data_IF_522716231632
#
_entry.id   IF_522716231632
#
_cell.length_a   1.000
_cell.length_b   1.000
_cell.length_c   1.000
_cell.angle_alpha   90.00
_cell.angle_beta   90.00
_cell.angle_gamma   90.00
#
_symmetry.space_group_name_H-M   'P 1'
#
loop_
_entity.id
_entity.type
_entity.pdbx_description
1 polymer ?
#
# COMPACT_ATOMS: atom_id res chain seq x y z
N UNK A 1 -78.10 59.02 -8.10
CA UNK A 1 -76.07 59.40 -8.28
C UNK A 1 -75.70 59.02 -7.18
N UNK A 2 -76.34 57.57 -6.62
CA UNK A 2 -75.24 56.52 -6.93
C UNK A 2 -73.70 56.96 -7.07
N UNK A 3 -73.02 57.05 -5.84
CA UNK A 3 -71.63 56.41 -6.02
C UNK A 3 -71.18 55.96 -4.50
N UNK A 4 -70.79 54.39 -4.53
CA UNK A 4 -69.96 53.53 -3.54
C UNK A 4 -68.84 53.62 -3.78
N UNK A 5 -68.13 54.19 -2.95
CA UNK A 5 -66.84 53.54 -2.59
C UNK A 5 -66.32 52.91 -1.52
N UNK A 6 -66.40 51.84 -2.15
CA UNK A 6 -65.73 50.61 -1.23
C UNK A 6 -64.38 50.70 -1.99
N UNK A 7 -63.35 51.20 -1.32
CA UNK A 7 -61.70 50.49 -1.75
C UNK A 7 -60.93 49.46 -0.89
N UNK A 8 -60.80 48.57 -2.07
CA UNK A 8 -60.49 47.15 -1.39
C UNK A 8 -58.78 46.97 -0.76
N UNK A 9 -59.22 46.23 1.02
CA UNK A 9 -57.78 45.78 1.67
C UNK A 9 -57.54 44.82 0.71
N UNK A 10 -56.52 44.93 0.11
CA UNK A 10 -55.44 44.01 -0.85
C UNK A 10 -54.46 43.35 -0.30
N UNK A 11 -54.41 42.49 0.76
CA UNK A 11 -53.23 41.50 0.96
C UNK A 11 -51.54 41.80 0.68
N UNK A 12 -51.43 42.32 2.13
CA UNK A 12 -50.20 42.36 2.38
C UNK A 12 -49.63 41.25 3.04
N UNK A 13 -50.33 40.09 2.82
CA UNK A 13 -49.89 38.86 3.52
C UNK A 13 -48.89 37.70 2.48
N UNK A 14 -48.80 38.18 1.57
CA UNK A 14 -47.74 37.14 1.00
C UNK A 14 -46.20 37.22 0.74
N UNK A 15 -45.78 38.16 1.43
CA UNK A 15 -44.63 38.19 1.56
C UNK A 15 -44.06 37.45 3.14
N UNK A 16 -45.03 37.84 4.11
CA UNK A 16 -44.06 37.34 5.59
C UNK A 16 -44.15 35.78 4.98
N UNK A 17 -45.15 35.35 4.69
CA UNK A 17 -45.23 33.38 4.46
C UNK A 17 -43.92 32.81 3.34
N UNK A 18 -43.77 34.12 2.89
CA UNK A 18 -42.89 33.61 1.84
C UNK A 18 -40.97 33.81 2.01
N UNK A 19 -41.22 34.44 3.47
CA UNK A 19 -39.62 34.92 3.97
C UNK A 19 -39.48 33.70 5.30
N UNK A 20 -40.56 33.59 5.80
CA UNK A 20 -40.80 32.44 6.82
C UNK A 20 -40.45 31.09 6.24
N UNK A 21 -40.61 30.76 4.84
CA UNK A 21 -40.22 29.60 4.09
C UNK A 21 -39.11 29.48 4.03
N UNK A 22 -38.44 30.82 3.23
CA UNK A 22 -37.40 30.71 3.17
C UNK A 22 -36.11 31.03 4.13
N UNK A 23 -36.38 31.47 5.44
CA UNK A 23 -36.07 30.89 7.06
C UNK A 23 -35.91 29.67 7.18
N UNK A 24 -36.71 28.85 7.23
CA UNK A 24 -36.74 27.12 7.30
C UNK A 24 -36.03 26.63 7.05
N UNK A 25 -36.06 26.77 5.15
CA UNK A 25 -34.86 26.08 4.34
C UNK A 25 -33.43 26.71 4.59
N UNK A 26 -33.25 27.66 5.28
CA UNK A 26 -31.61 28.16 5.79
C UNK A 26 -31.70 27.49 6.76
N UNK A 27 -32.59 27.04 7.59
CA UNK A 27 -32.29 26.85 9.28
C UNK A 27 -32.53 25.02 9.04
N UNK A 28 -32.90 24.54 8.13
CA UNK A 28 -32.62 23.40 7.75
C UNK A 28 -31.13 22.92 6.86
N UNK A 29 -31.08 23.68 6.15
CA UNK A 29 -29.23 23.69 5.70
C UNK A 29 -28.33 24.02 6.71
N UNK A 30 -28.43 24.76 7.61
CA UNK A 30 -27.86 24.76 8.66
C UNK A 30 -27.94 23.89 9.52
N UNK A 31 -28.70 23.13 9.93
CA UNK A 31 -28.45 21.72 11.17
C UNK A 31 -28.00 20.72 9.77
N UNK A 32 -28.31 20.56 9.06
CA UNK A 32 -28.00 19.54 8.15
C UNK A 32 -26.11 19.48 7.86
N UNK A 33 -25.57 20.92 7.71
CA UNK A 33 -24.47 21.52 7.55
C UNK A 33 -23.91 20.99 9.09
N UNK A 34 -24.23 21.44 10.46
CA UNK A 34 -23.66 21.38 11.84
C UNK A 34 -23.76 19.38 12.30
N UNK A 35 -24.58 18.64 11.89
CA UNK A 35 -24.69 17.19 11.99
C UNK A 35 -23.94 16.84 11.33
N UNK A 36 -23.61 17.00 9.94
CA UNK A 36 -22.24 16.85 9.13
C UNK A 36 -21.23 17.25 9.82
N UNK A 37 -20.87 18.51 9.97
CA UNK A 37 -19.31 18.58 10.98
C UNK A 37 -19.64 17.91 12.33
N UNK A 38 -19.88 17.78 13.35
CA UNK A 38 -20.19 16.95 14.37
C UNK A 38 -19.96 15.35 13.69
N UNK A 39 -20.60 14.67 12.69
CA UNK A 39 -20.01 13.89 12.45
C UNK A 39 -18.66 13.81 12.16
N UNK A 40 -18.06 14.47 11.37
CA UNK A 40 -16.45 14.45 10.94
C UNK A 40 -16.10 14.57 12.15
N UNK A 41 -16.38 15.85 13.19
CA UNK A 41 -15.65 16.03 14.40
C UNK A 41 -15.51 14.57 15.13
N UNK A 42 -16.54 14.28 15.30
CA UNK A 42 -16.73 12.64 16.31
C UNK A 42 -15.86 11.42 15.69
N UNK A 43 -16.20 11.51 14.18
CA UNK A 43 -15.11 10.41 13.42
C UNK A 43 -13.86 10.93 13.29
N UNK A 44 -13.34 11.99 13.62
CA UNK A 44 -11.84 12.27 14.00
C UNK A 44 -11.24 12.27 15.78
N UNK A 45 -12.28 12.45 16.58
CA UNK A 45 -11.71 12.40 17.94
C UNK A 45 -11.43 10.34 18.10
N UNK A 46 -12.97 9.55 17.28
CA UNK A 46 -13.00 8.29 17.64
C UNK A 46 -11.13 7.61 16.55
N UNK A 47 -10.75 8.24 15.77
CA UNK A 47 -9.56 8.23 14.77
C UNK A 47 -8.75 8.16 15.96
N UNK A 48 -8.59 9.01 16.98
CA UNK A 48 -7.45 8.97 18.56
C UNK A 48 -7.31 7.96 19.08
N UNK A 49 -8.64 7.11 18.50
CA UNK A 49 -8.15 5.75 19.62
C UNK A 49 -7.18 4.92 19.40
N UNK A 50 -6.26 4.64 19.79
CA UNK A 50 -4.68 4.01 19.78
C UNK A 50 -4.76 2.82 18.97
N UNK A 51 -3.80 3.24 17.84
CA UNK A 51 -3.47 2.83 16.36
C UNK A 51 -2.47 1.33 17.28
N UNK A 52 -2.62 0.74 18.52
CA UNK A 52 -1.97 0.09 19.42
C UNK A 52 -1.90 -1.57 18.97
N UNK A 53 -3.41 -1.54 18.15
CA UNK A 53 -3.74 -2.73 17.34
C UNK A 53 -3.04 -3.21 15.84
N UNK A 54 -2.29 -1.80 15.32
CA UNK A 54 -0.72 -2.26 14.19
C UNK A 54 0.45 -3.55 14.68
N UNK A 55 0.36 -3.11 16.03
CA UNK A 55 1.51 -3.84 16.30
C UNK A 55 0.75 -5.19 16.92
N UNK A 56 0.13 -4.84 18.09
CA UNK A 56 -0.74 -6.49 18.73
C UNK A 56 -1.20 -7.29 17.94
N UNK A 57 -1.80 -6.88 16.89
CA UNK A 57 -2.35 -8.00 16.09
C UNK A 57 -1.87 -8.52 14.83
N UNK A 58 -0.96 -8.11 15.08
CA UNK A 58 0.31 -8.60 13.82
C UNK A 58 0.82 -9.88 14.86
N UNK A 59 0.61 -10.98 14.22
CA UNK A 59 0.97 -12.34 14.24
C UNK A 59 2.57 -12.65 13.84
N UNK A 60 3.43 -12.68 14.26
CA UNK A 60 4.83 -12.46 14.16
C UNK A 60 5.17 -14.04 13.52
N UNK A 61 5.63 -14.72 12.32
CA UNK A 61 5.66 -15.63 12.23
C UNK A 61 6.86 -16.58 12.52
N UNK A 62 7.28 -18.05 12.99
CA UNK A 62 8.18 -18.40 13.33
C UNK A 62 9.07 -18.97 12.56
N UNK A 63 10.61 -19.00 12.74
CA UNK A 63 11.44 -18.66 12.41
C UNK A 63 11.41 -19.86 11.57
N UNK A 64 11.11 -21.16 12.16
CA UNK A 64 10.55 -22.59 11.51
C UNK A 64 9.25 -22.76 10.47
N UNK A 65 8.74 -21.85 10.68
CA UNK A 65 7.92 -22.22 9.38
C UNK A 65 8.20 -22.56 8.17
N UNK A 66 7.49 -23.12 6.84
CA UNK A 66 7.59 -23.18 5.67
C UNK A 66 7.53 -21.98 4.58
N UNK A 67 7.79 -21.67 3.71
CA UNK A 67 7.47 -20.77 2.87
C UNK A 67 6.09 -20.25 2.13
N UNK A 68 5.29 -21.02 2.63
CA UNK A 68 4.03 -21.39 2.53
C UNK A 68 3.27 -21.37 3.36
N UNK A 69 3.49 -21.26 4.90
CA UNK A 69 3.39 -21.00 6.09
C UNK A 69 3.19 -19.38 6.30
N UNK A 70 4.25 -18.75 5.83
CA UNK A 70 4.87 -17.23 5.85
C UNK A 70 3.92 -16.44 4.94
N UNK A 71 3.92 -17.14 3.83
CA UNK A 71 2.57 -15.99 2.68
C UNK A 71 1.68 -16.40 3.62
N UNK A 72 0.67 -17.52 3.72
CA UNK A 72 -0.30 -17.29 4.42
C UNK A 72 -0.39 -16.15 5.84
N UNK A 73 0.39 -16.47 6.54
CA UNK A 73 0.22 -15.61 7.71
C UNK A 73 0.33 -14.16 7.26
N UNK A 74 1.01 -13.85 6.44
CA UNK A 74 1.12 -12.17 5.87
C UNK A 74 -0.40 -12.23 5.44
N UNK A 75 -0.84 -12.44 4.42
CA UNK A 75 -2.37 -12.25 3.56
C UNK A 75 -3.30 -12.64 4.90
N UNK A 76 -2.69 -13.46 6.07
CA UNK A 76 -3.80 -13.35 6.96
C UNK A 76 -3.88 -12.25 8.03
N UNK A 77 -2.67 -12.00 8.36
CA UNK A 77 -2.41 -10.58 9.36
C UNK A 77 -2.72 -9.61 8.70
N UNK A 78 -2.38 -9.38 7.45
CA UNK A 78 -2.90 -7.71 6.77
C UNK A 78 -4.64 -7.87 6.40
N UNK A 79 -5.22 -8.67 6.12
CA UNK A 79 -6.45 -8.82 6.21
C UNK A 79 -7.20 -8.24 7.40
N UNK A 80 -7.10 -9.15 8.60
CA UNK A 80 -7.26 -8.19 9.50
C UNK A 80 -7.01 -7.33 9.78
N UNK A 81 -5.88 -6.27 10.29
CA UNK A 81 -5.55 -4.80 10.10
C UNK A 81 -6.15 -4.10 9.03
N UNK A 82 -6.02 -4.71 8.02
CA UNK A 82 -7.10 -3.59 6.76
C UNK A 82 -8.75 -3.78 7.60
N UNK A 83 -9.12 -4.62 8.02
CA UNK A 83 -10.75 -4.64 8.48
C UNK A 83 -10.52 -3.86 9.25
N UNK A 84 -10.00 -3.62 10.08
CA UNK A 84 -9.48 -2.80 11.48
C UNK A 84 -9.71 -1.49 11.43
N UNK A 85 -8.95 -1.04 9.81
CA UNK A 85 -8.84 0.29 9.54
C UNK A 85 -9.36 0.43 8.62
N UNK A 86 -10.32 0.17 8.30
CA UNK A 86 -11.63 0.29 7.85
C UNK A 86 -12.63 0.37 8.70
N UNK A 87 -12.62 -0.48 9.47
CA UNK A 87 -13.91 -0.49 10.61
C UNK A 87 -13.54 1.13 11.04
N UNK A 88 -12.66 1.75 11.96
CA UNK A 88 -12.36 2.70 12.19
C UNK A 88 -12.13 4.01 11.82
N UNK A 89 -12.49 3.86 10.51
CA UNK A 89 -12.70 5.35 9.44
C UNK A 89 -11.10 5.75 8.69
N UNK A 90 -9.94 5.06 9.04
CA UNK A 90 -8.75 5.48 9.04
C UNK A 90 -7.97 5.39 7.61
N UNK A 91 -8.80 4.79 6.79
CA UNK A 91 -8.29 4.46 5.44
C UNK A 91 -9.34 5.14 4.43
N UNK A 92 -10.46 5.36 4.68
CA UNK A 92 -11.44 5.94 3.92
C UNK A 92 -12.52 6.92 4.48
N UNK A 93 -12.16 8.22 3.83
CA UNK A 93 -12.64 9.23 4.26
C UNK A 93 -13.21 10.27 3.13
N UNK A 94 -14.30 11.17 3.66
CA UNK A 94 -14.76 11.97 2.59
C UNK A 94 -13.69 13.80 3.17
N UNK A 95 -13.72 13.85 1.00
CA UNK A 95 -13.32 15.72 1.56
C UNK A 95 -14.26 16.36 1.74
N UNK A 96 -13.77 17.60 1.96
CA UNK A 96 -14.77 18.77 2.01
C UNK A 96 -15.19 19.06 0.99
N UNK A 97 -15.33 18.64 -0.05
CA UNK A 97 -15.91 18.55 -1.62
C UNK A 97 -16.83 18.03 -1.63
N UNK A 98 -17.20 16.56 -0.47
CA UNK A 98 -18.00 15.44 -0.44
C UNK A 98 -17.60 13.91 -1.17
N UNK A 99 -16.04 14.15 -1.65
CA UNK A 99 -15.53 13.17 -2.54
C UNK A 99 -15.29 12.26 -1.91
N UNK A 100 -14.87 10.80 -2.22
CA UNK A 100 -14.13 9.80 -1.08
C UNK A 100 -12.94 10.08 -1.85
N UNK A 101 -12.09 10.13 -0.38
CA UNK A 101 -10.53 9.88 -0.38
C UNK A 101 -9.96 8.53 0.00
N UNK A 102 -9.65 7.82 -0.35
CA UNK A 102 -8.90 6.69 -0.74
C UNK A 102 -7.45 6.71 -0.65
N UNK A 103 -6.64 7.80 -0.44
CA UNK A 103 -5.32 7.91 -0.71
C UNK A 103 -4.63 6.48 0.17
N UNK A 104 -4.73 6.91 1.77
CA UNK A 104 -4.44 5.80 2.71
C UNK A 104 -4.62 4.68 2.57
N UNK A 105 -6.06 4.22 2.15
CA UNK A 105 -6.16 2.79 1.54
C UNK A 105 -5.44 2.32 0.40
N UNK A 106 -5.13 3.04 -0.54
CA UNK A 106 -4.09 2.91 -1.68
C UNK A 106 -2.54 2.82 -1.00
N UNK A 107 -2.42 3.42 0.31
CA UNK A 107 -0.76 3.55 0.43
C UNK A 107 -1.07 2.56 1.52
N UNK A 108 -1.54 1.83 2.34
CA UNK A 108 -1.62 0.45 2.83
C UNK A 108 -1.67 -0.45 1.68
N UNK A 109 -2.46 -0.71 0.98
CA UNK A 109 -2.55 -1.73 -0.24
C UNK A 109 -0.62 -1.72 -0.37
N UNK A 110 -0.30 -0.44 -1.18
CA UNK A 110 1.47 -0.80 -1.55
C UNK A 110 2.61 -1.22 -0.42
N UNK A 111 2.04 -0.56 0.68
CA UNK A 111 2.91 -1.47 1.76
C UNK A 111 3.06 -2.64 1.60
N UNK A 112 1.54 -2.96 1.85
CA UNK A 112 1.46 -4.77 2.02
C UNK A 112 1.76 -5.51 0.49
N UNK A 113 1.74 -5.08 -0.84
CA UNK A 113 2.59 -5.25 -1.62
C UNK A 113 4.22 -5.44 -1.47
N UNK A 114 4.88 -4.11 -0.97
CA UNK A 114 6.04 -4.15 -0.38
C UNK A 114 7.06 -5.24 0.36
N UNK A 115 5.93 -5.87 1.55
CA UNK A 115 6.40 -6.66 2.31
C UNK A 115 6.19 -8.23 1.36
N UNK A 116 5.44 -8.31 0.35
CA UNK A 116 5.67 -9.37 -0.31
C UNK A 116 6.56 -9.25 -1.10
N UNK A 117 7.17 -8.14 -2.06
CA UNK A 117 8.39 -7.92 -2.71
C UNK A 117 9.08 -8.18 -2.35
N UNK A 118 9.61 -7.71 -0.56
CA UNK A 118 10.77 -7.97 -0.15
C UNK A 118 11.11 -9.39 0.28
N UNK A 119 10.26 -10.09 0.95
CA UNK A 119 10.24 -12.09 0.96
C UNK A 119 10.35 -12.38 -0.66
N UNK A 120 9.77 -11.96 -1.79
CA UNK A 120 10.22 -12.78 -3.30
C UNK A 120 11.38 -12.17 -3.39
N UNK A 121 12.32 -10.82 -3.17
CA UNK A 121 13.68 -10.55 -3.08
C UNK A 121 14.60 -11.31 -2.48
N UNK A 122 13.60 -12.31 -1.69
CA UNK A 122 14.80 -13.25 -1.25
C UNK A 122 15.52 -12.55 0.17
N UNK A 123 14.93 -11.30 0.80
CA UNK A 123 15.28 -11.06 2.22
C UNK A 123 14.82 -12.10 3.59
N UNK A 124 16.12 -11.92 4.22
CA UNK A 124 15.25 -13.21 5.42
C UNK A 124 14.59 -12.58 6.05
N UNK A 125 13.42 -13.78 6.42
CA UNK A 125 12.18 -13.38 7.06
C UNK A 125 12.15 -12.37 7.97
N UNK A 126 13.47 -12.52 9.01
CA UNK A 126 13.16 -12.19 10.15
C UNK A 126 14.01 -10.16 9.70
N UNK A 127 14.00 -10.19 8.67
CA UNK A 127 14.66 -8.96 8.84
C UNK A 127 13.39 -8.17 8.09
N UNK A 128 12.83 -8.71 6.77
CA UNK A 128 11.47 -8.35 6.20
C UNK A 128 10.40 -8.04 7.40
N UNK A 129 10.06 -8.87 8.68
CA UNK A 129 9.50 -8.70 10.19
C UNK A 129 9.67 -7.75 11.01
N UNK A 130 11.24 -7.06 11.28
CA UNK A 130 11.46 -6.48 11.58
C UNK A 130 11.49 -5.04 11.44
N UNK A 131 11.57 -4.70 9.60
CA UNK A 131 11.35 -3.93 8.61
C UNK A 131 9.94 -3.69 9.25
N UNK A 132 8.92 -4.35 8.85
CA UNK A 132 6.92 -4.46 8.84
C UNK A 132 6.64 -3.81 10.37
N UNK A 133 7.15 -4.65 11.79
CA UNK A 133 7.05 -3.94 13.23
C UNK A 133 7.41 -2.78 12.88
N UNK A 134 8.74 -1.97 12.63
CA UNK A 134 9.05 -0.81 13.24
C UNK A 134 8.34 0.45 12.21
N UNK A 135 7.71 -0.27 10.79
CA UNK A 135 7.12 0.39 10.17
C UNK A 135 6.06 0.59 10.97
N UNK A 136 5.26 -0.19 11.30
CA UNK A 136 3.56 -0.03 11.85
C UNK A 136 3.84 0.31 13.25
N UNK A 137 4.87 0.62 13.81
CA UNK A 137 5.19 1.30 14.35
C UNK A 137 4.87 3.07 14.92
N UNK A 138 5.99 3.39 13.45
CA UNK A 138 5.93 4.22 12.51
C UNK A 138 4.84 5.44 12.71
N UNK A 139 4.26 4.27 11.74
CA UNK A 139 2.43 4.47 11.82
C UNK A 139 1.55 5.02 12.55
N UNK A 140 1.71 3.77 13.66
CA UNK A 140 1.36 3.88 15.18
C UNK A 140 1.10 5.48 15.80
N UNK A 141 2.78 5.59 15.66
CA UNK A 141 2.97 6.93 16.16
C UNK A 141 3.06 8.14 15.78
N UNK A 142 2.78 8.41 14.58
CA UNK A 142 2.93 9.67 13.74
C UNK A 142 2.03 9.94 13.10
N UNK A 143 1.15 10.91 13.99
CA UNK A 143 0.35 11.72 12.61
C UNK A 143 0.68 11.81 11.32
N UNK A 144 2.30 12.77 11.14
CA UNK A 144 2.80 12.89 9.69
C UNK A 144 2.90 11.86 9.07
N UNK A 145 2.85 10.34 9.01
CA UNK A 145 3.21 9.34 7.92
C UNK A 145 2.19 8.96 7.59
N UNK A 146 2.04 8.84 6.20
CA UNK A 146 1.24 8.30 5.32
C UNK A 146 1.67 6.83 5.35
N UNK A 147 0.69 5.36 5.02
CA UNK A 147 1.02 4.36 4.24
C UNK A 147 2.14 4.67 2.86
N UNK A 148 2.45 3.39 2.69
CA UNK A 148 3.48 3.51 1.12
C UNK A 148 3.91 4.47 1.05
N UNK A 149 4.11 5.40 1.93
CA UNK A 149 5.41 6.56 2.30
C UNK A 149 6.79 5.72 2.44
N UNK A 150 7.75 5.87 2.02
CA UNK A 150 8.67 5.00 2.26
C UNK A 150 9.75 5.93 3.27
N UNK A 151 9.91 5.31 4.31
CA UNK A 151 10.68 6.27 5.06
C UNK A 151 12.06 5.89 5.07
N UNK A 152 13.47 6.99 4.79
CA UNK A 152 14.14 6.43 4.24
C UNK A 152 15.04 5.68 5.45
N UNK A 153 14.76 6.36 6.97
CA UNK A 153 15.37 5.65 8.24
C UNK A 153 15.41 4.19 8.32
N UNK A 154 13.97 3.70 8.01
CA UNK A 154 14.12 2.29 7.87
C UNK A 154 14.73 1.00 6.85
N UNK A 155 14.41 1.96 5.49
CA UNK A 155 15.43 1.33 4.72
C UNK A 155 17.02 1.29 4.68
N UNK A 156 17.52 1.80 4.99
CA UNK A 156 18.90 2.08 5.66
C UNK A 156 18.80 1.73 6.65
N UNK A 157 18.18 1.44 7.88
CA UNK A 157 18.71 0.24 9.13
C UNK A 157 18.72 -1.13 8.69
N UNK A 158 17.29 -1.25 7.93
CA UNK A 158 16.81 -2.71 7.67
C UNK A 158 17.30 -3.41 6.47
N UNK A 159 16.77 -2.54 5.24
CA UNK A 159 17.03 -3.09 3.59
C UNK A 159 18.34 -3.06 3.33
N UNK A 160 19.51 -2.04 3.81
CA UNK A 160 20.60 -1.48 3.43
C UNK A 160 21.65 -1.69 4.39
N UNK A 161 21.65 -2.61 5.08
CA UNK A 161 22.54 -3.14 6.26
C UNK A 161 23.05 -4.32 5.84
N UNK A 162 24.42 -3.72 5.75
CA UNK A 162 25.71 -5.37 4.92
C UNK A 162 25.34 -6.78 6.17
N UNK A 163 24.43 -6.63 7.19
CA UNK A 163 24.29 -7.79 7.85
C UNK A 163 23.16 -8.43 7.31
N UNK A 164 22.20 -7.72 6.83
CA UNK A 164 20.69 -8.21 5.98
C UNK A 164 20.77 -8.20 4.66
N UNK A 165 21.61 -7.92 3.69
CA UNK A 165 22.21 -8.45 2.61
C UNK A 165 22.88 -9.94 2.82
N UNK A 166 21.85 -11.01 2.74
CA UNK A 166 22.66 -11.99 2.50
C UNK A 166 23.35 -12.69 1.59
N UNK A 167 24.55 -13.04 1.84
CA UNK A 167 25.70 -12.81 1.04
C UNK A 167 25.21 -13.87 0.15
N UNK A 168 25.13 -13.38 -1.38
CA UNK A 168 24.49 -14.26 -2.29
C UNK A 168 25.22 -15.77 -2.45
N UNK A 169 23.79 -16.69 -1.82
CA UNK A 169 24.73 -18.01 -1.94
C UNK A 169 25.96 -18.17 -3.76
N UNK A 170 26.99 -18.60 -3.12
CA UNK A 170 27.84 -18.94 -4.09
C UNK A 170 27.18 -18.64 -5.31
N UNK A 171 27.58 -18.70 -6.77
CA UNK A 171 27.24 -19.32 -7.84
C UNK A 171 27.74 -20.90 -8.11
N UNK A 172 26.85 -21.54 -8.57
CA UNK A 172 27.20 -23.20 -8.52
C UNK A 172 27.81 -23.24 -10.14
N UNK A 173 29.12 -23.41 -10.11
CA UNK A 173 30.03 -23.87 -11.00
C UNK A 173 30.08 -24.67 -11.48
N UNK A 174 29.20 -25.96 -11.12
CA UNK A 174 28.92 -27.19 -11.91
C UNK A 174 27.42 -26.97 -12.43
N UNK A 175 26.99 -25.94 -12.56
CA UNK A 175 25.88 -25.77 -13.12
C UNK A 175 25.76 -24.69 -14.35
N UNK A 176 27.18 -23.97 -13.85
CA UNK A 176 27.64 -23.50 -15.27
C UNK A 176 28.49 -23.81 -16.59
N UNK A 177 29.21 -25.39 -15.88
CA UNK A 177 29.64 -25.95 -16.74
C UNK A 177 29.11 -26.93 -17.81
N UNK A 178 29.43 -28.04 -18.70
CA UNK A 178 28.82 -28.37 -19.72
C UNK A 178 27.86 -29.44 -19.42
N UNK A 179 28.48 -29.96 -18.31
CA UNK A 179 27.92 -31.29 -17.82
C UNK A 179 26.88 -30.80 -16.62
N UNK A 180 26.53 -29.23 -16.66
CA UNK A 180 25.45 -29.30 -15.04
C UNK A 180 25.77 -29.40 -14.21
N UNK A 181 24.68 -28.91 -13.21
CA UNK A 181 24.70 -29.57 -12.40
C UNK A 181 23.25 -30.76 -11.78
N UNK A 182 23.91 -31.53 -11.31
CA UNK A 182 23.39 -33.20 -11.42
C UNK A 182 22.57 -33.31 -9.80
N UNK A 183 23.08 -32.31 -8.87
CA UNK A 183 21.75 -31.76 -7.41
C UNK A 183 20.99 -31.68 -7.23
N UNK A 184 20.28 -32.42 -6.73
CA UNK A 184 18.70 -32.27 -6.35
C UNK A 184 18.45 -31.05 -5.55
N UNK A 185 19.25 -31.35 -4.56
CA UNK A 185 19.35 -29.97 -3.61
C UNK A 185 20.52 -29.40 -3.68
N UNK A 186 21.18 -28.73 -4.62
CA UNK A 186 22.13 -27.75 -4.79
C UNK A 186 21.91 -26.39 -3.85
N UNK A 187 22.86 -26.64 -2.60
CA UNK A 187 23.17 -25.11 -2.11
C UNK A 187 23.65 -23.79 -2.52
N UNK A 188 24.17 -23.67 -4.06
CA UNK A 188 24.71 -22.38 -4.87
C UNK A 188 23.50 -22.30 -5.41
N UNK A 189 23.53 -21.37 -6.52
CA UNK A 189 22.81 -20.88 -7.11
C UNK A 189 22.87 -20.86 -8.45
N UNK A 190 22.05 -21.94 -9.08
CA UNK A 190 21.76 -22.42 -10.65
C UNK A 190 21.29 -20.74 -11.56
N UNK A 191 22.23 -19.62 -11.13
CA UNK A 191 22.35 -18.62 -12.74
C UNK A 191 23.74 -18.64 -13.10
N UNK A 192 23.33 -18.29 -14.29
CA UNK A 192 24.82 -17.87 -15.19
C UNK A 192 25.90 -17.24 -14.36
N UNK A 193 26.78 -17.74 -14.60
CA UNK A 193 28.25 -16.40 -13.97
C UNK A 193 28.72 -15.72 -14.65
N UNK A 194 28.26 -15.42 -15.82
CA UNK A 194 28.88 -14.18 -16.33
C UNK A 194 28.40 -12.67 -16.02
N UNK A 195 29.53 -11.59 -15.75
CA UNK A 195 29.02 -10.76 -15.21
C UNK A 195 27.93 -9.98 -15.75
N UNK A 196 26.92 -9.28 -15.24
CA UNK A 196 25.94 -8.60 -15.70
C UNK A 196 24.53 -9.56 -15.91
N UNK A 197 24.86 -10.70 -16.23
CA UNK A 197 23.68 -11.56 -16.54
C UNK A 197 23.03 -11.95 -15.92
N UNK A 198 23.30 -13.10 -14.77
CA UNK A 198 22.31 -12.85 -13.40
C UNK A 198 21.50 -14.04 -13.71
N UNK A 199 20.80 -14.53 -14.86
CA UNK A 199 19.74 -15.42 -15.42
C UNK A 199 19.76 -16.38 -14.88
N UNK A 200 18.78 -17.36 -15.00
CA UNK A 200 18.51 -18.95 -14.68
C UNK A 200 19.10 -19.90 -15.74
N UNK A 201 20.11 -19.31 -16.17
CA UNK A 201 20.57 -20.24 -17.40
C UNK A 201 22.08 -20.52 -17.23
N UNK A 202 22.81 -21.71 -17.79
CA UNK A 202 24.12 -21.80 -17.77
C UNK A 202 24.59 -21.02 -18.65
N UNK A 203 26.04 -20.33 -18.20
CA UNK A 203 27.03 -19.60 -18.84
C UNK A 203 27.51 -20.12 -20.67
N UNK A 204 27.12 -21.45 -20.51
CA UNK A 204 27.50 -21.92 -22.09
C UNK A 204 26.37 -21.41 -23.48
N UNK A 205 25.46 -21.26 -23.05
CA UNK A 205 23.85 -20.76 -23.91
C UNK A 205 24.26 -19.47 -24.57
N UNK A 206 25.66 -18.34 -23.66
CA UNK A 206 26.12 -17.08 -24.65
C UNK A 206 26.90 -17.25 -25.81
N UNK A 207 27.32 -18.79 -25.53
CA UNK A 207 28.28 -18.96 -26.91
C UNK A 207 28.04 -18.92 -28.01
N UNK A 208 26.34 -19.75 -28.17
CA UNK A 208 26.16 -20.09 -29.59
C UNK A 208 25.62 -18.65 -30.28
N UNK A 209 25.33 -17.47 -29.77
CA UNK A 209 25.19 -16.26 -30.75
C UNK A 209 26.20 -14.86 -30.68
N UNK A 210 27.33 -15.52 -30.83
CA UNK A 210 28.66 -14.32 -31.39
C UNK A 210 28.97 -15.60 -32.76
N UNK A 211 28.84 -16.60 -32.74
CA UNK A 211 30.02 -17.25 -33.79
C UNK A 211 28.89 -17.63 -35.48
N UNK A 212 27.51 -16.61 -35.12
CA UNK A 212 27.49 -16.47 -36.48
C UNK A 212 26.99 -15.30 -36.94
N UNK A 213 28.40 -14.26 -36.61
CA UNK A 213 28.65 -12.83 -36.99
C UNK A 213 29.54 -12.90 -37.80
N UNK A 214 30.56 -14.16 -37.74
CA UNK A 214 31.68 -13.86 -38.62
C UNK A 214 31.94 -15.36 -39.87
N UNK A 215 31.36 -15.50 -40.59
CA UNK A 215 31.21 -16.20 -41.50
C UNK A 215 30.84 -15.57 -42.82
N UNK A 216 30.47 -14.76 -43.05
CA UNK A 216 30.37 -14.14 -44.69
C UNK A 216 30.56 -12.76 -44.93
N UNK A 217 32.23 -12.93 -45.06
CA UNK A 217 32.87 -12.20 -45.73
C UNK A 217 33.64 -12.99 -47.13
N UNK A 218 33.94 -13.80 -47.84
CA UNK A 218 34.64 -14.16 -48.62
C UNK A 218 34.08 -14.47 -49.73
N UNK A 219 34.61 -14.47 -50.75
CA UNK A 219 34.17 -14.52 -52.30
C UNK A 219 33.41 -13.55 -53.22
N UNK A 220 34.13 -12.59 -53.91
CA UNK A 220 33.81 -12.17 -55.22
C UNK A 220 35.21 -12.08 -55.69
N UNK A 221 35.12 -12.98 -57.19
CA UNK A 221 36.14 -12.68 -57.95
C UNK A 221 35.89 -11.24 -58.79
#
# INVERSE_FOLDING_TARGET
IIDDQSTGGQEATGGAAGDLAALRKEVEELEIKALTQRRVESGQSARKRSRAYLIRDFVKPNANQSSESLTTCVVYGNAQILQRLIDDGSLIYLNDDGSVNTSELRGYLLYSQKIGELLDANYSPNVVWEFDEDYRKLMAESELHQWGCEPPQLYHRHLNALRNLKPQAPVCLSFNSTAGCQRSSCRYRHVCKLPGCGKPHPAQLHRQSSDAAEGSTAYRH
#
